data_IF_551872265259
#
_entry.id   IF_551872265259
#
_cell.length_a   1.000
_cell.length_b   1.000
_cell.length_c   1.000
_cell.angle_alpha   90.00
_cell.angle_beta   90.00
_cell.angle_gamma   90.00
#
_symmetry.space_group_name_H-M   'P 1'
#
loop_
_entity.id
_entity.type
_entity.pdbx_description
1 polymer ?
#
# COMPACT_ATOMS: atom_id res chain seq x y z
N UNK A 1 -11.99 -15.69 -22.41
CA UNK A 1 -12.31 -14.13 -21.50
C UNK A 1 -13.80 -14.53 -21.11
N UNK A 2 -14.74 -14.97 -21.24
CA UNK A 2 -16.30 -15.10 -21.08
C UNK A 2 -16.35 -16.14 -19.76
N UNK A 3 -15.29 -17.03 -19.31
CA UNK A 3 -14.96 -18.01 -18.70
C UNK A 3 -14.39 -17.91 -16.93
N UNK A 4 -13.01 -16.83 -17.17
CA UNK A 4 -12.47 -16.59 -15.98
C UNK A 4 -13.08 -15.26 -14.84
N UNK A 5 -13.62 -14.33 -15.56
CA UNK A 5 -13.66 -13.14 -14.35
C UNK A 5 -15.48 -12.85 -14.11
N UNK A 6 -16.20 -13.73 -14.24
CA UNK A 6 -17.24 -12.98 -13.58
C UNK A 6 -17.38 -13.36 -12.25
N UNK A 7 -17.38 -15.14 -12.56
CA UNK A 7 -17.63 -15.83 -10.74
C UNK A 7 -16.22 -15.73 -10.30
N UNK A 8 -15.59 -15.49 -10.67
CA UNK A 8 -14.15 -15.84 -9.38
C UNK A 8 -14.11 -14.72 -8.28
N UNK A 9 -14.07 -13.72 -8.81
CA UNK A 9 -14.06 -13.03 -7.64
C UNK A 9 -15.04 -12.01 -7.26
N UNK A 10 -16.36 -12.12 -7.53
CA UNK A 10 -17.35 -11.57 -7.54
C UNK A 10 -17.26 -9.80 -7.60
N UNK A 11 -16.24 -9.11 -8.94
CA UNK A 11 -16.64 -8.23 -8.87
C UNK A 11 -17.42 -7.83 -9.90
N UNK A 12 -17.95 -6.63 -9.70
CA UNK A 12 -19.10 -6.18 -10.45
C UNK A 12 -18.76 -6.89 -12.51
N UNK A 13 -19.86 -7.24 -13.16
CA UNK A 13 -19.87 -7.49 -14.42
C UNK A 13 -19.83 -6.42 -15.32
N UNK A 14 -19.49 -5.09 -14.72
CA UNK A 14 -19.10 -3.92 -15.51
C UNK A 14 -17.85 -3.65 -16.04
N UNK A 15 -17.40 -4.15 -15.28
CA UNK A 15 -15.65 -4.64 -15.10
C UNK A 15 -15.31 -4.89 -16.71
N UNK A 16 -15.97 -6.29 -16.66
CA UNK A 16 -16.03 -7.08 -17.64
C UNK A 16 -16.73 -6.24 -19.14
N UNK A 17 -18.07 -5.47 -18.72
CA UNK A 17 -18.51 -5.09 -20.00
C UNK A 17 -17.98 -3.85 -20.13
N UNK A 18 -17.09 -3.39 -19.76
CA UNK A 18 -16.28 -1.86 -20.12
C UNK A 18 -15.17 -2.78 -21.14
N UNK A 19 -14.54 -3.69 -20.94
CA UNK A 19 -13.87 -4.17 -22.02
C UNK A 19 -14.76 -4.65 -23.50
N UNK A 20 -15.57 -4.99 -23.50
CA UNK A 20 -16.73 -5.61 -24.17
C UNK A 20 -17.44 -4.48 -24.82
N UNK A 21 -17.88 -3.53 -24.48
CA UNK A 21 -19.15 -2.76 -24.34
C UNK A 21 -18.55 -1.21 -25.05
N UNK A 22 -18.21 -0.63 -25.85
CA UNK A 22 -17.91 0.61 -26.58
C UNK A 22 -18.61 1.30 -25.92
N UNK A 23 -19.95 1.22 -25.65
CA UNK A 23 -20.98 1.79 -25.06
C UNK A 23 -21.07 2.37 -23.27
N UNK A 24 -19.74 2.29 -23.03
CA UNK A 24 -19.46 2.06 -21.70
C UNK A 24 -18.38 3.31 -21.33
N UNK A 25 -17.29 3.21 -22.92
CA UNK A 25 -16.17 3.88 -23.14
C UNK A 25 -16.52 5.52 -23.15
N UNK A 26 -17.74 5.97 -22.95
CA UNK A 26 -18.13 7.57 -23.28
C UNK A 26 -17.94 7.84 -21.93
N UNK A 27 -18.09 6.84 -20.70
CA UNK A 27 -18.26 7.39 -19.27
C UNK A 27 -16.73 7.43 -18.56
N UNK A 28 -15.95 6.65 -19.22
CA UNK A 28 -14.73 6.75 -18.67
C UNK A 28 -14.13 8.09 -19.88
N UNK A 29 -14.25 8.39 -21.40
CA UNK A 29 -13.91 9.38 -21.97
C UNK A 29 -13.75 10.32 -21.19
N UNK A 30 -14.93 10.42 -20.57
CA UNK A 30 -15.29 12.16 -19.98
C UNK A 30 -14.83 12.54 -18.61
N UNK A 31 -14.08 11.41 -18.44
CA UNK A 31 -13.77 11.46 -16.95
C UNK A 31 -12.19 11.70 -16.84
N UNK A 32 -11.36 11.14 -18.24
CA UNK A 32 -10.07 11.72 -18.32
C UNK A 32 -9.92 12.59 -19.13
N UNK A 33 -9.95 13.67 -19.65
CA UNK A 33 -10.18 14.85 -20.20
C UNK A 33 -8.76 14.90 -21.05
N UNK A 34 -8.54 14.42 -22.06
CA UNK A 34 -8.35 14.64 -23.37
C UNK A 34 -6.78 14.35 -24.12
N UNK A 35 -5.75 14.64 -22.98
CA UNK A 35 -4.54 14.18 -22.63
C UNK A 35 -3.72 13.01 -22.42
N UNK A 36 -4.53 12.24 -22.00
CA UNK A 36 -4.32 10.99 -20.84
C UNK A 36 -4.82 9.57 -20.92
N UNK A 37 -4.25 9.19 -22.77
CA UNK A 37 -4.21 8.09 -22.94
C UNK A 37 -2.84 7.35 -21.88
N UNK A 38 -2.57 7.94 -20.86
CA UNK A 38 -1.48 7.51 -20.27
C UNK A 38 -2.06 7.69 -18.45
N UNK A 39 -3.38 7.79 -18.05
CA UNK A 39 -3.68 7.34 -16.73
C UNK A 39 -3.88 6.00 -16.73
N UNK A 40 -2.84 5.30 -15.74
CA UNK A 40 -2.90 4.18 -15.10
C UNK A 40 -4.40 3.84 -14.15
N UNK A 41 -4.81 4.83 -13.56
CA UNK A 41 -6.32 4.75 -12.84
C UNK A 41 -7.25 5.27 -13.70
N UNK A 42 -8.56 4.40 -13.36
CA UNK A 42 -9.66 4.40 -13.61
C UNK A 42 -10.56 4.77 -12.63
N UNK A 43 -11.78 5.53 -12.75
CA UNK A 43 -12.62 5.39 -11.97
C UNK A 43 -13.44 3.94 -11.31
N UNK A 44 -13.74 4.13 -10.26
CA UNK A 44 -14.23 2.98 -9.69
C UNK A 44 -15.46 2.81 -8.59
N UNK A 45 -16.62 2.60 -9.07
CA UNK A 45 -18.10 2.96 -7.79
C UNK A 45 -17.72 2.37 -6.49
N UNK A 46 -16.73 0.64 -6.31
CA UNK A 46 -16.87 0.78 -5.20
C UNK A 46 -15.22 1.08 -4.40
N UNK A 47 -14.27 1.49 -4.96
CA UNK A 47 -13.05 1.84 -4.89
C UNK A 47 -12.59 3.32 -4.88
N UNK A 48 -13.47 4.08 -5.54
CA UNK A 48 -13.54 5.24 -6.29
C UNK A 48 -12.81 5.55 -7.24
N UNK A 49 -11.25 4.84 -7.34
CA UNK A 49 -10.06 4.54 -8.67
C UNK A 49 -9.66 3.03 -8.39
N UNK A 50 -9.18 2.77 -9.68
CA UNK A 50 -8.66 1.11 -9.54
C UNK A 50 -7.37 1.60 -10.72
N UNK A 51 -6.49 0.91 -10.80
CA UNK A 51 -5.39 0.53 -11.83
C UNK A 51 -6.42 0.27 -12.86
N UNK A 52 -6.27 0.62 -14.18
CA UNK A 52 -6.55 0.42 -15.77
C UNK A 52 -6.15 -1.35 -16.42
N UNK A 53 -7.06 -2.09 -15.99
CA UNK A 53 -7.11 -3.40 -16.91
C UNK A 53 -6.54 -3.18 -18.33
N UNK A 54 -5.30 -4.70 -17.60
CA UNK A 54 -4.72 -4.91 -19.19
C UNK A 54 -3.87 -3.58 -19.97
N UNK A 55 -3.71 -2.49 -19.23
CA UNK A 55 -2.42 -1.61 -18.85
C UNK A 55 -1.41 -2.58 -19.40
N UNK A 56 -0.41 -2.62 -20.15
CA UNK A 56 1.07 -3.10 -20.95
C UNK A 56 1.99 -2.23 -20.03
N UNK A 57 2.23 -1.36 -20.44
CA UNK A 57 3.39 -0.67 -19.48
C UNK A 57 2.93 0.67 -19.82
N UNK A 58 3.27 1.33 -18.78
CA UNK A 58 3.25 3.15 -18.41
C UNK A 58 4.45 3.25 -17.36
N UNK A 59 5.74 3.90 -17.92
CA UNK A 59 6.56 4.76 -17.28
C UNK A 59 7.02 3.92 -16.23
N UNK A 60 6.28 3.90 -14.60
CA UNK A 60 6.98 3.21 -13.56
C UNK A 60 5.79 2.14 -12.88
N UNK A 61 4.82 1.85 -13.82
CA UNK A 61 3.34 1.01 -13.62
C UNK A 61 3.41 0.12 -14.45
N UNK A 62 1.97 -1.09 -14.33
CA UNK A 62 1.57 -1.85 -15.76
C UNK A 62 3.34 -3.24 -15.67
N UNK A 63 2.92 -4.33 -16.26
CA UNK A 63 1.91 -4.43 -16.66
C UNK A 63 0.93 -4.90 -15.59
N UNK A 64 -0.48 -4.40 -16.01
CA UNK A 64 -1.81 -5.25 -15.69
C UNK A 64 -2.55 -6.15 -15.87
N UNK A 65 -2.99 -6.73 -15.33
CA UNK A 65 -4.23 -7.82 -15.63
C UNK A 65 -5.37 -7.99 -15.82
N UNK A 66 -6.23 -8.65 -16.23
CA UNK A 66 -7.70 -8.16 -16.58
C UNK A 66 -8.15 -7.93 -15.52
N UNK A 67 -7.68 -7.50 -14.52
CA UNK A 67 -8.23 -7.16 -13.41
C UNK A 67 -8.40 -5.78 -12.94
N UNK A 68 -7.15 -5.20 -13.62
CA UNK A 68 -6.59 -4.02 -13.54
C UNK A 68 -5.12 -3.99 -12.53
N UNK A 69 -4.66 -5.36 -11.50
CA UNK A 69 -3.72 -5.63 -10.55
C UNK A 69 -3.21 -5.68 -11.14
N UNK A 70 -1.20 -5.28 -10.69
CA UNK A 70 -0.10 -5.27 -11.65
C UNK A 70 0.31 -6.90 -10.89
N UNK A 71 -0.22 -7.66 -12.05
CA UNK A 71 0.33 -9.18 -12.27
C UNK A 71 0.40 -9.43 -13.99
N UNK A 72 0.83 -10.48 -14.19
CA UNK A 72 0.78 -10.95 -15.59
C UNK A 72 -0.54 -11.54 -15.88
N UNK A 73 -1.00 -12.15 -15.26
CA UNK A 73 -2.33 -12.90 -15.25
C UNK A 73 -3.34 -13.04 -13.91
N UNK A 74 -4.44 -13.34 -14.42
CA UNK A 74 -5.46 -13.92 -13.07
C UNK A 74 -5.65 -15.01 -12.54
N UNK A 75 -4.97 -16.00 -11.46
CA UNK A 75 -4.71 -16.94 -11.26
C UNK A 75 -6.18 -17.83 -10.83
N UNK A 76 -6.54 -18.89 -11.06
CA UNK A 76 -7.67 -19.41 -10.41
C UNK A 76 -7.27 -19.87 -8.75
N UNK A 77 -6.28 -19.52 -8.79
CA UNK A 77 -6.20 -19.62 -6.66
C UNK A 77 -4.73 -19.05 -6.89
N UNK A 78 -4.61 -18.26 -5.60
CA UNK A 78 -3.39 -17.51 -5.17
C UNK A 78 -3.42 -17.89 -3.66
N UNK A 79 -2.07 -18.52 -3.26
CA UNK A 79 -1.73 -18.68 -1.48
C UNK A 79 -1.67 -17.58 -0.75
N UNK A 80 -0.84 -16.68 -1.25
CA UNK A 80 -0.46 -15.07 -0.50
C UNK A 80 -1.27 -14.30 -1.20
N UNK A 81 -1.97 -13.52 -0.92
CA UNK A 81 -2.61 -11.89 -1.48
C UNK A 81 -1.88 -10.94 -0.81
N UNK A 82 -1.43 -10.39 -1.55
CA UNK A 82 -1.05 -8.61 -1.37
C UNK A 82 -1.67 -7.91 -1.12
N UNK A 83 -2.35 -7.16 -0.51
CA UNK A 83 -3.18 -6.02 -0.33
C UNK A 83 -2.57 -4.79 -0.08
N UNK A 84 -2.73 -2.97 -0.72
CA UNK A 84 -1.86 -2.08 -0.42
C UNK A 84 -2.30 -1.16 -1.25
N UNK A 85 -1.61 -0.29 -1.06
CA UNK A 85 -1.92 0.93 -2.14
C UNK A 85 -0.29 0.73 -3.52
N UNK A 86 0.26 2.10 -3.54
CA UNK A 86 1.32 1.96 -4.86
C UNK A 86 2.32 1.11 -4.29
N UNK A 87 2.48 1.32 -3.14
CA UNK A 87 3.97 0.87 -2.50
C UNK A 87 3.89 -0.80 -2.52
N UNK A 88 2.81 -1.48 -2.61
CA UNK A 88 2.32 -2.58 -2.99
C UNK A 88 2.51 -3.30 -4.60
N UNK A 89 1.37 -1.73 -5.09
CA UNK A 89 1.66 -2.13 -6.59
C UNK A 89 3.00 -1.57 -7.35
N UNK A 90 3.80 -1.28 -6.50
CA UNK A 90 5.23 -1.28 -6.91
C UNK A 90 5.69 -0.38 -7.74
N UNK A 91 5.53 1.17 -7.48
CA UNK A 91 6.04 2.31 -8.88
C UNK A 91 7.13 1.86 -8.26
N UNK A 92 8.18 2.67 -9.53
CA UNK A 92 9.62 2.66 -9.52
C UNK A 92 10.79 1.15 -9.61
N UNK A 93 9.44 0.38 -9.67
CA UNK A 93 10.10 -1.45 -10.37
C UNK A 93 9.48 -1.83 -11.28
N UNK A 94 10.13 -2.37 -11.93
CA UNK A 94 9.56 -3.63 -12.68
C UNK A 94 9.12 -4.86 -11.90
N UNK A 95 8.20 -5.46 -12.64
CA UNK A 95 6.92 -5.67 -12.39
C UNK A 95 7.77 -7.31 -11.00
N UNK A 96 8.69 -8.03 -11.83
CA UNK A 96 9.47 -8.70 -11.01
C UNK A 96 10.44 -8.22 -9.88
N UNK A 97 10.66 -6.79 -9.74
CA UNK A 97 11.23 -6.63 -8.38
C UNK A 97 10.05 -6.09 -7.81
N UNK A 98 8.99 -6.08 -7.71
CA UNK A 98 7.58 -5.62 -6.79
C UNK A 98 8.06 -6.75 -5.03
N UNK A 99 7.31 -6.21 -4.61
CA UNK A 99 7.10 -6.82 -2.86
C UNK A 99 6.38 -8.27 -3.90
N UNK A 100 5.61 -8.42 -4.11
CA UNK A 100 4.73 -10.02 -4.38
C UNK A 100 5.55 -10.63 -4.89
N UNK A 101 6.54 -10.21 -6.45
CA UNK A 101 7.01 -11.14 -7.17
C UNK A 101 8.72 -11.59 -5.75
N UNK A 102 8.68 -10.80 -4.86
CA UNK A 102 10.27 -10.80 -4.18
C UNK A 102 9.58 -12.25 -3.50
N UNK A 103 8.75 -12.06 -2.79
CA UNK A 103 8.17 -12.75 -2.07
C UNK A 103 7.78 -14.06 -2.50
N UNK A 104 7.21 -14.66 -3.44
CA UNK A 104 7.32 -15.59 -4.66
C UNK A 104 8.64 -16.02 -4.44
N UNK A 105 9.10 -15.71 -4.75
CA UNK A 105 10.82 -16.43 -5.12
C UNK A 105 11.00 -17.12 -3.58
N UNK A 106 10.81 -15.97 -3.26
CA UNK A 106 11.67 -16.64 -1.83
C UNK A 106 11.18 -17.79 -1.01
N UNK A 107 10.06 -17.97 -1.15
CA UNK A 107 9.37 -18.85 -0.95
C UNK A 107 8.79 -20.30 -2.12
N UNK A 108 9.33 -20.07 -3.40
CA UNK A 108 9.62 -21.26 -4.33
C UNK A 108 10.74 -21.96 -4.49
N UNK A 109 11.77 -21.27 -3.25
CA UNK A 109 12.81 -22.15 -2.68
C UNK A 109 12.45 -23.53 -2.03
N UNK A 110 11.00 -23.16 -1.04
CA UNK A 110 10.67 -24.59 -0.11
C UNK A 110 9.06 -25.04 -0.70
N UNK A 111 8.45 -24.08 -1.13
CA UNK A 111 6.89 -24.19 -1.27
C UNK A 111 6.45 -24.19 -2.86
N UNK A 112 5.63 -24.52 -3.49
CA UNK A 112 5.52 -24.33 -4.57
C UNK A 112 4.09 -23.43 -4.87
N UNK A 113 4.46 -22.01 -4.14
CA UNK A 113 3.57 -20.81 -3.62
C UNK A 113 3.40 -19.52 -4.58
N UNK A 114 2.31 -19.27 -4.85
CA UNK A 114 1.89 -17.99 -5.74
C UNK A 114 1.20 -17.03 -5.21
N UNK A 115 1.91 -16.29 -5.60
CA UNK A 115 1.82 -14.75 -4.42
C UNK A 115 0.81 -13.98 -5.64
N UNK A 116 0.25 -13.40 -4.88
CA UNK A 116 -1.24 -12.08 -6.13
C UNK A 116 -1.08 -10.58 -5.68
N UNK A 117 -0.94 -10.07 -6.46
CA UNK A 117 -1.00 -8.36 -5.58
C UNK A 117 -2.61 -8.19 -6.36
N UNK A 118 -2.94 -7.38 -5.12
CA UNK A 118 -4.81 -7.08 -5.38
C UNK A 118 -4.26 -5.65 -4.70
N UNK A 119 -3.40 -4.51 -5.50
CA UNK A 119 -2.87 -3.22 -4.58
C UNK A 119 -3.31 -2.53 -6.14
N UNK A 120 -3.35 -1.18 -5.76
CA UNK A 120 -3.49 -0.20 -6.59
C UNK A 120 -3.13 1.50 -5.94
N UNK A 121 -2.73 2.25 -6.71
CA UNK A 121 -2.28 3.86 -6.28
C UNK A 121 -3.41 4.40 -5.27
N UNK A 122 -3.00 5.36 -4.03
CA UNK A 122 -3.82 5.97 -4.22
C UNK A 122 -5.42 5.10 -2.72
N UNK A 123 -4.83 4.16 -2.84
CA UNK A 123 -5.76 3.46 -1.88
C UNK A 123 -5.49 3.27 -0.56
N UNK A 124 -6.61 3.28 0.37
CA UNK A 124 -6.27 3.26 1.72
C UNK A 124 -7.16 2.25 2.61
N UNK A 125 -6.99 2.55 4.12
CA UNK A 125 -7.69 0.89 4.61
C UNK A 125 -9.24 0.56 4.07
N UNK A 126 -9.94 1.88 3.77
CA UNK A 126 -10.80 1.29 3.34
C UNK A 126 -11.04 0.81 2.04
N UNK A 127 -10.54 0.76 0.97
CA UNK A 127 -10.51 0.29 0.12
C UNK A 127 -9.68 -1.51 0.05
N UNK A 128 -8.86 -1.08 1.48
CA UNK A 128 -7.93 -2.47 1.39
C UNK A 128 -9.20 -3.36 2.25
N UNK A 129 -10.09 -3.20 2.76
CA UNK A 129 -11.09 -4.14 3.49
C UNK A 129 -12.01 -4.68 2.10
N UNK A 130 -12.59 -3.85 1.26
CA UNK A 130 -13.48 -4.20 0.02
C UNK A 130 -12.58 -5.33 -0.85
N UNK A 131 -11.12 -5.25 -0.46
CA UNK A 131 -10.39 -5.84 -1.82
C UNK A 131 -9.67 -7.05 -0.87
N UNK A 132 -9.62 -6.91 0.76
CA UNK A 132 -9.98 -8.39 1.43
C UNK A 132 -10.75 -9.55 1.31
N UNK A 133 -12.31 -8.71 1.18
CA UNK A 133 -13.29 -9.41 1.14
C UNK A 133 -13.38 -10.25 -0.40
N UNK A 134 -12.92 -9.23 -1.41
CA UNK A 134 -12.73 -10.10 -2.97
C UNK A 134 -11.83 -10.88 -3.21
N UNK A 135 -10.80 -10.52 -2.34
CA UNK A 135 -9.39 -11.78 -2.66
C UNK A 135 -9.80 -13.41 -2.02
N UNK A 136 -10.66 -13.30 -0.84
CA UNK A 136 -11.19 -14.65 -0.82
C UNK A 136 -11.69 -15.38 -1.73
N UNK A 137 -12.11 -14.81 -3.04
CA UNK A 137 -12.54 -15.93 -4.02
C UNK A 137 -10.95 -16.70 -4.51
N UNK A 138 -10.37 -15.79 -4.48
CA UNK A 138 -8.75 -16.81 -4.82
C UNK A 138 -8.20 -17.61 -4.01
N UNK A 139 -9.05 -18.07 -2.61
CA UNK A 139 -8.78 -18.99 -1.79
C UNK A 139 -7.51 -19.12 -1.44
N UNK A 140 -7.24 -18.03 -0.97
CA UNK A 140 -6.17 -17.31 -0.02
C UNK A 140 -5.37 -18.68 1.23
N UNK A 141 -4.19 -18.59 1.07
CA UNK A 141 -4.01 -19.48 2.75
C UNK A 141 -3.95 -18.02 3.54
N UNK A 142 -2.90 -16.98 3.39
CA UNK A 142 -2.65 -15.74 3.61
C UNK A 142 -3.07 -14.81 3.21
N UNK A 143 -3.39 -13.80 3.76
CA UNK A 143 -3.55 -12.28 3.17
C UNK A 143 -2.33 -11.54 3.98
N UNK A 144 -2.03 -10.46 2.87
CA UNK A 144 -0.64 -9.84 3.71
C UNK A 144 -0.88 -8.26 3.30
N UNK A 145 -1.55 -7.67 4.51
CA UNK A 145 -1.58 -6.61 3.93
C UNK A 145 -0.88 -5.11 4.89
N UNK A 146 -0.44 -4.52 3.74
CA UNK A 146 0.49 -3.49 3.90
C UNK A 146 -0.39 -1.90 4.06
N UNK A 147 0.09 -1.32 5.49
CA UNK A 147 -0.29 -0.01 5.36
C UNK A 147 1.22 1.31 5.09
N UNK A 148 0.72 1.96 4.33
CA UNK A 148 1.95 3.03 4.42
C UNK A 148 1.43 4.15 4.84
N UNK A 149 2.64 4.29 6.41
CA UNK A 149 2.72 5.33 6.63
C UNK A 149 2.47 6.87 6.50
N UNK A 150 2.66 7.02 5.29
CA UNK A 150 3.24 8.66 4.81
C UNK A 150 1.99 8.94 3.95
N UNK A 151 0.56 8.39 3.71
CA UNK A 151 -0.58 8.33 2.84
C UNK A 151 -2.14 7.75 3.77
N UNK A 152 -1.97 6.77 3.65
CA UNK A 152 -2.97 5.70 4.55
C UNK A 152 -4.14 6.28 5.25
N UNK A 153 -3.37 6.76 6.65
CA UNK A 153 -4.26 7.78 7.58
C UNK A 153 -4.66 9.18 6.68
N UNK A 154 -4.31 9.81 6.08
CA UNK A 154 -5.25 10.96 5.44
C UNK A 154 -5.86 10.55 4.11
N UNK A 155 -5.62 9.62 3.27
CA UNK A 155 -6.81 8.65 2.35
C UNK A 155 -7.75 8.16 3.12
N UNK A 156 -7.33 7.67 4.24
CA UNK A 156 -8.46 7.04 4.99
C UNK A 156 -9.24 7.89 5.43
N UNK A 157 -9.12 8.93 6.12
CA UNK A 157 -10.04 9.75 6.54
C UNK A 157 -10.73 10.43 5.66
N UNK A 158 -9.90 11.07 4.71
CA UNK A 158 -10.26 11.85 3.15
C UNK A 158 -11.83 10.69 2.76
N UNK A 159 -11.67 9.56 2.92
CA UNK A 159 -12.87 8.34 2.00
C UNK A 159 -13.84 8.68 3.61
N UNK A 160 -13.44 8.44 4.69
CA UNK A 160 -14.53 7.74 5.32
C UNK A 160 -15.26 9.35 5.86
N UNK A 161 -15.00 10.43 5.63
CA UNK A 161 -15.58 11.66 6.08
C UNK A 161 -15.96 12.67 4.95
N UNK A 162 -15.59 12.26 3.66
CA UNK A 162 -15.91 12.79 2.08
C UNK A 162 -17.50 11.56 1.45
N UNK A 163 -17.51 10.12 1.89
CA UNK A 163 -18.67 9.60 1.54
C UNK A 163 -19.53 9.29 2.45
N UNK A 164 -20.58 9.37 2.79
CA UNK A 164 -21.66 8.36 3.61
C UNK A 164 -21.83 7.12 3.82
N UNK A 165 -21.36 6.27 2.57
CA UNK A 165 -21.03 4.83 2.94
C UNK A 165 -20.28 4.09 4.17
N UNK A 166 -19.08 5.32 4.25
CA UNK A 166 -18.07 5.08 5.40
C UNK A 166 -18.72 5.91 6.88
N UNK A 167 -19.37 6.41 7.01
CA UNK A 167 -19.62 7.30 7.72
C UNK A 167 -19.62 6.55 9.26
N UNK A 168 -19.81 5.11 9.51
CA UNK A 168 -19.88 4.66 10.62
C UNK A 168 -18.41 3.99 10.78
N UNK A 169 -17.25 4.52 10.21
CA UNK A 169 -16.14 4.30 10.38
C UNK A 169 -15.49 6.04 11.16
N UNK A 170 -16.21 6.84 11.30
CA UNK A 170 -15.13 7.81 11.11
C UNK A 170 -15.54 8.07 13.09
N UNK A 171 -13.91 7.99 13.53
CA UNK A 171 -13.95 8.08 14.96
C UNK A 171 -14.51 9.17 15.95
N UNK A 172 -14.52 10.13 15.29
CA UNK A 172 -14.86 11.44 15.62
C UNK A 172 -15.78 12.21 14.97
N UNK A 173 -17.59 12.09 15.26
CA UNK A 173 -18.59 12.61 14.98
C UNK A 173 -18.51 14.37 14.09
N UNK A 174 -17.18 14.63 15.20
CA UNK A 174 -17.69 16.42 14.66
C UNK A 174 -16.28 16.81 13.68
N UNK A 175 -15.33 15.91 13.35
CA UNK A 175 -14.48 16.52 12.26
C UNK A 175 -15.60 16.27 10.60
N UNK A 176 -15.31 17.08 9.95
CA UNK A 176 -15.10 17.38 8.73
C UNK A 176 -14.74 17.13 7.52
N UNK A 177 -14.92 16.84 6.30
CA UNK A 177 -13.54 16.91 5.47
C UNK A 177 -12.89 17.76 5.57
N UNK A 178 -13.53 19.02 5.00
CA UNK A 178 -13.32 20.09 5.12
C UNK A 178 -12.03 20.90 6.27
N UNK A 179 -11.47 19.88 7.73
CA UNK A 179 -10.96 20.08 8.67
C UNK A 179 -9.25 19.83 8.09
N UNK A 180 -9.38 18.76 6.76
CA UNK A 180 -8.26 18.36 6.60
C UNK A 180 -7.45 19.81 6.25
N UNK A 181 -6.00 19.83 6.93
CA UNK A 181 -5.17 20.95 7.06
C UNK A 181 -4.70 21.10 5.72
N UNK A 182 -4.01 22.48 5.35
CA UNK A 182 -3.47 22.43 4.00
C UNK A 182 -2.25 22.21 4.26
N UNK A 183 -1.58 21.40 3.56
CA UNK A 183 -0.67 21.13 3.33
C UNK A 183 0.67 22.51 3.70
N UNK A 184 1.71 22.39 4.71
CA UNK A 184 2.34 23.41 4.48
C UNK A 184 3.55 23.32 3.30
N UNK A 185 3.75 25.10 3.03
CA UNK A 185 4.87 25.40 1.69
C UNK A 185 6.22 24.67 1.94
N UNK A 186 6.10 23.63 0.56
CA UNK A 186 6.83 22.79 0.59
C UNK A 186 8.40 23.35 1.04
N UNK A 187 8.82 22.85 1.96
CA UNK A 187 10.34 22.96 2.01
C UNK A 187 11.26 21.68 1.74
N UNK A 188 11.09 21.26 0.45
CA UNK A 188 12.03 19.97 -0.13
C UNK A 188 13.38 20.34 0.73
N UNK A 189 13.88 19.10 1.14
CA UNK A 189 15.17 19.49 1.52
C UNK A 189 16.13 17.58 1.21
N UNK A 190 17.49 18.41 0.28
CA UNK A 190 18.06 17.15 -0.49
C UNK A 190 19.33 17.15 0.42
N UNK A 191 19.66 15.88 0.09
CA UNK A 191 20.82 15.46 1.04
C UNK A 191 21.74 14.64 0.23
N UNK A 192 23.03 14.81 -0.01
CA UNK A 192 24.01 13.96 -0.76
C UNK A 192 24.63 13.12 0.60
N UNK A 193 24.66 11.81 0.54
CA UNK A 193 25.12 11.22 1.31
C UNK A 193 26.78 10.96 1.11
N UNK A 194 27.74 10.35 2.08
CA UNK A 194 28.94 10.29 1.99
C UNK A 194 29.26 9.21 1.20
N UNK A 195 28.40 8.09 1.00
CA UNK A 195 28.57 7.70 -0.04
C UNK A 195 28.34 8.08 -1.95
N UNK A 196 28.06 8.76 -1.63
CA UNK A 196 27.21 9.28 -2.79
C UNK A 196 26.40 9.75 -3.45
N UNK A 197 25.19 8.85 -3.13
CA UNK A 197 23.58 8.33 -2.78
C UNK A 197 23.18 9.93 -2.83
N UNK A 198 21.82 10.46 -3.05
CA UNK A 198 21.25 11.36 -2.61
C UNK A 198 19.65 11.02 -2.96
N UNK A 199 19.47 11.79 -1.78
CA UNK A 199 17.70 11.54 -1.83
C UNK A 199 16.86 13.17 -1.45
N UNK A 200 15.84 13.61 -1.79
CA UNK A 200 14.79 14.56 -1.38
C UNK A 200 13.88 14.10 -0.67
N UNK A 201 13.98 14.94 0.60
CA UNK A 201 12.75 14.58 1.50
C UNK A 201 12.01 15.39 1.63
N UNK A 202 10.66 15.42 1.49
CA UNK A 202 9.39 15.91 1.74
C UNK A 202 8.27 16.17 2.61
N UNK A 203 8.98 16.04 4.15
CA UNK A 203 8.15 15.91 5.20
C UNK A 203 6.68 16.75 5.79
N UNK A 204 6.77 17.64 4.56
CA UNK A 204 5.57 18.83 4.22
C UNK A 204 4.29 18.24 3.99
N UNK A 205 4.65 17.02 3.04
CA UNK A 205 3.76 16.54 1.98
C UNK A 205 2.61 14.66 2.76
N UNK A 206 3.61 14.55 4.45
CA UNK A 206 3.23 13.83 4.82
C UNK A 206 2.86 14.18 6.09
N UNK A 207 2.52 15.41 6.33
CA UNK A 207 2.04 16.34 7.33
C UNK A 207 0.85 16.11 7.74
N UNK A 208 -0.27 15.90 7.03
CA UNK A 208 -1.70 15.34 7.68
C UNK A 208 -1.43 14.08 8.23
N UNK A 209 -1.05 12.89 7.36
CA UNK A 209 -0.89 11.81 8.06
C UNK A 209 -0.06 11.67 9.14
N UNK A 210 0.83 12.51 9.90
CA UNK A 210 1.82 12.47 10.63
C UNK A 210 1.82 13.13 11.69
N UNK A 211 1.15 14.36 11.63
CA UNK A 211 0.54 15.18 12.73
C UNK A 211 0.57 15.07 14.20
N UNK A 212 0.18 15.62 15.00
CA UNK A 212 -0.81 15.69 15.84
C UNK A 212 -2.03 16.51 15.75
N UNK A 213 -2.84 16.71 14.23
CA UNK A 213 -3.95 16.98 13.77
C UNK A 213 -4.88 16.02 14.33
N UNK A 214 -6.07 16.30 14.85
CA UNK A 214 -7.17 15.55 14.84
C UNK A 214 -7.31 14.74 14.04
N UNK A 215 -7.60 15.15 12.66
CA UNK A 215 -7.67 14.50 11.00
C UNK A 215 -6.42 13.67 10.76
N UNK A 216 -5.14 13.63 11.43
CA UNK A 216 -4.46 12.15 11.36
C UNK A 216 -4.37 11.67 12.73
N UNK A 217 -4.94 12.03 13.97
CA UNK A 217 -5.41 10.90 14.92
C UNK A 217 -6.84 10.28 14.47
N UNK A 218 -7.94 10.82 13.88
CA UNK A 218 -8.76 9.89 12.87
C UNK A 218 -8.40 9.14 11.74
N UNK A 219 -7.37 9.94 11.26
CA UNK A 219 -6.83 8.40 9.80
C UNK A 219 -6.72 7.24 10.96
N UNK A 220 -5.49 7.34 11.69
CA UNK A 220 -4.99 6.03 12.54
C UNK A 220 -5.97 5.26 13.31
N UNK A 221 -7.03 5.69 13.84
CA UNK A 221 -7.87 5.21 14.27
C UNK A 221 -9.01 4.55 13.13
N UNK A 222 -8.76 4.95 11.82
CA UNK A 222 -9.94 4.24 10.86
C UNK A 222 -8.61 3.11 10.83
N UNK A 223 -7.51 3.29 10.39
CA UNK A 223 -6.55 2.02 10.23
C UNK A 223 -6.95 0.82 11.34
N UNK A 224 -6.80 1.05 12.63
CA UNK A 224 -7.18 0.08 13.88
C UNK A 224 -8.43 -0.53 13.57
N UNK A 225 -9.32 0.63 12.86
CA UNK A 225 -10.51 -0.30 13.07
C UNK A 225 -10.63 -1.56 11.72
N UNK A 226 -9.84 -1.09 10.38
CA UNK A 226 -10.05 -1.54 9.38
C UNK A 226 -9.03 -2.76 9.38
N UNK A 227 -8.30 -2.96 10.11
CA UNK A 227 -7.42 -3.83 10.59
C UNK A 227 -8.07 -4.86 11.17
N UNK A 228 -8.56 -4.61 12.31
CA UNK A 228 -9.71 -5.42 13.24
C UNK A 228 -10.75 -6.18 12.26
N UNK A 229 -11.28 -5.31 11.32
CA UNK A 229 -12.49 -6.13 10.49
C UNK A 229 -11.70 -7.05 9.57
N UNK A 230 -10.22 -6.70 9.02
CA UNK A 230 -9.98 -7.54 8.19
C UNK A 230 -9.56 -9.19 9.23
N UNK A 231 -8.52 -8.71 9.97
CA UNK A 231 -8.61 -9.79 11.04
C UNK A 231 -9.70 -10.73 11.12
N UNK A 232 -10.85 -10.29 11.54
CA UNK A 232 -12.08 -11.02 11.61
C UNK A 232 -12.65 -11.84 10.93
N UNK A 233 -12.63 -11.00 9.30
CA UNK A 233 -12.79 -11.53 8.19
C UNK A 233 -11.78 -12.78 7.65
N UNK A 234 -10.24 -12.83 7.94
CA UNK A 234 -9.73 -13.57 7.99
C UNK A 234 -10.21 -14.84 8.89
N UNK A 235 -9.75 -14.77 10.08
CA UNK A 235 -10.30 -15.40 10.82
C UNK A 235 -12.02 -16.53 10.86
N UNK A 236 -12.73 -15.78 10.11
CA UNK A 236 -14.36 -16.59 9.75
C UNK A 236 -14.44 -17.38 8.44
N UNK A 237 -13.27 -16.95 7.67
CA UNK A 237 -12.73 -17.60 6.65
C UNK A 237 -11.45 -18.74 6.76
N UNK A 238 -11.06 -18.90 7.57
CA UNK A 238 -10.22 -19.90 7.81
C UNK A 238 -8.98 -19.21 6.76
N UNK A 239 -8.02 -18.19 6.89
CA UNK A 239 -7.11 -17.34 5.88
C UNK A 239 -6.84 -16.47 7.23
N UNK A 240 -4.91 -16.60 7.45
CA UNK A 240 -4.38 -15.67 7.77
C UNK A 240 -3.99 -14.65 7.71
N UNK A 241 -3.62 -13.45 8.26
CA UNK A 241 -3.88 -12.02 8.09
C UNK A 241 -2.45 -11.73 8.41
N UNK A 242 -1.95 -11.69 7.83
CA UNK A 242 -0.62 -10.63 8.20
C UNK A 242 -0.40 -9.32 7.74
N UNK A 243 -0.12 -8.42 8.88
CA UNK A 243 -0.27 -7.01 9.03
C UNK A 243 1.25 -6.88 9.04
N UNK A 244 1.45 -5.04 7.89
CA UNK A 244 2.93 -4.47 7.84
C UNK A 244 2.77 -3.26 7.73
N UNK A 245 3.77 -2.15 8.49
CA UNK A 245 3.42 -1.24 8.39
C UNK A 245 4.61 -0.30 7.54
N UNK A 246 4.50 -0.07 6.28
CA UNK A 246 5.93 0.69 5.22
C UNK A 246 5.79 2.03 5.81
N UNK A 247 7.16 2.37 6.04
CA UNK A 247 7.36 3.73 6.92
C UNK A 247 7.64 4.45 5.36
N UNK A 248 7.59 5.86 6.20
CA UNK A 248 7.99 6.79 4.88
C UNK A 248 9.84 6.80 4.66
N UNK A 249 10.31 7.69 3.80
CA UNK A 249 11.76 7.44 3.36
C UNK A 249 12.20 8.27 4.60
N UNK A 250 11.68 9.30 4.84
CA UNK A 250 12.28 10.34 5.78
C UNK A 250 12.33 9.27 7.37
N UNK A 251 11.49 8.30 7.34
CA UNK A 251 12.16 7.57 8.96
C UNK A 251 13.34 6.24 8.50
N UNK A 252 12.83 5.87 7.17
CA UNK A 252 13.72 4.65 6.84
C UNK A 252 14.99 5.10 7.10
N UNK A 253 15.90 6.86 6.23
CA UNK A 253 16.72 6.88 6.83
C UNK A 253 16.93 8.20 7.46
N UNK A 254 16.38 7.70 8.64
CA UNK A 254 16.81 8.55 10.03
C UNK A 254 17.80 8.13 10.75
N UNK A 255 18.44 7.01 10.61
CA UNK A 255 19.39 6.47 11.52
C UNK A 255 20.71 6.75 10.33
N UNK A 256 20.77 6.41 9.14
CA UNK A 256 21.44 7.41 7.85
C UNK A 256 21.74 8.51 8.09
N UNK A 257 21.29 9.50 8.27
CA UNK A 257 21.25 10.78 8.57
C UNK A 257 21.51 11.13 10.21
N UNK A 258 22.43 10.51 10.94
CA UNK A 258 23.03 10.61 12.38
C UNK A 258 23.11 12.01 12.54
N UNK A 259 22.32 12.56 14.04
CA UNK A 259 22.41 13.67 14.41
C UNK A 259 24.06 13.71 14.45
N UNK A 260 24.17 15.43 13.71
CA UNK A 260 25.60 15.86 14.08
C UNK A 260 26.60 15.80 12.72
N UNK A 261 26.00 14.58 12.36
CA UNK A 261 27.01 14.41 9.88
C UNK A 261 26.12 15.70 9.51
N UNK A 262 24.79 15.32 9.55
CA UNK A 262 24.29 16.47 8.55
C UNK A 262 23.57 17.46 9.19
N UNK A 263 23.41 18.72 8.89
CA UNK A 263 21.93 19.62 9.28
C UNK A 263 21.03 19.38 8.66
N UNK A 264 19.81 18.83 9.88
CA UNK A 264 19.04 18.31 9.72
C UNK A 264 17.83 19.16 9.97
N UNK A 265 17.13 19.28 9.11
CA UNK A 265 15.81 20.27 9.44
C UNK A 265 15.28 20.04 10.60
N UNK A 266 14.36 21.04 11.54
CA UNK A 266 13.46 20.41 12.79
C UNK A 266 11.86 19.61 12.09
N UNK A 267 11.95 20.54 10.98
CA UNK A 267 10.62 19.59 10.29
C UNK A 267 10.82 18.16 10.54
N UNK A 268 11.95 17.84 9.31
CA UNK A 268 12.46 16.42 9.57
C UNK A 268 12.60 15.86 10.72
N UNK A 269 13.00 16.21 11.74
CA UNK A 269 13.20 15.65 13.19
C UNK A 269 11.65 15.39 13.87
N UNK A 270 10.95 16.57 13.73
CA UNK A 270 9.59 16.65 13.93
C UNK A 270 8.52 15.49 13.38
N UNK A 271 8.96 15.65 11.60
CA UNK A 271 8.04 14.28 11.39
C UNK A 271 8.23 12.74 11.98
N UNK A 272 10.10 12.71 11.87
CA UNK A 272 10.12 11.36 12.21
C UNK A 272 9.94 10.86 13.30
N UNK A 273 10.03 12.22 14.48
CA UNK A 273 9.63 11.60 15.65
C UNK A 273 7.91 11.39 15.81
N UNK A 274 7.03 11.85 14.96
CA UNK A 274 5.46 11.65 15.17
C UNK A 274 5.11 10.68 14.53
N UNK A 275 5.83 10.18 13.41
CA UNK A 275 5.83 9.44 12.60
C UNK A 275 5.70 7.66 13.43
N UNK A 276 7.41 8.07 14.19
CA UNK A 276 7.39 6.81 14.78
C UNK A 276 7.00 6.55 16.12
N UNK A 277 6.14 7.95 16.41
CA UNK A 277 4.96 7.73 17.71
C UNK A 277 3.73 6.81 17.19
N UNK A 278 3.63 7.15 15.50
CA UNK A 278 2.04 6.80 15.15
C UNK A 278 2.72 4.94 14.85
N UNK A 279 3.48 4.87 14.46
CA UNK A 279 3.53 3.71 14.04
C UNK A 279 3.53 2.68 15.14
N UNK A 280 4.49 2.75 16.18
CA UNK A 280 3.74 1.97 17.57
C UNK A 280 2.96 1.56 18.40
N UNK A 281 2.19 2.96 18.00
CA UNK A 281 0.93 2.73 18.48
C UNK A 281 -0.05 1.91 17.66
N UNK A 282 -0.21 1.72 16.33
CA UNK A 282 -0.52 0.98 15.41
C UNK A 282 -0.44 -0.47 15.68
N UNK A 283 0.96 -0.53 15.90
CA UNK A 283 1.99 -1.57 16.29
C UNK A 283 1.34 -2.53 17.14
N UNK A 284 1.35 -2.02 18.10
CA UNK A 284 0.77 -2.19 19.38
C UNK A 284 -0.69 -3.03 19.59
N UNK A 285 -1.32 -2.12 18.75
CA UNK A 285 -2.92 -2.67 18.30
C UNK A 285 -2.81 -3.80 17.16
N UNK A 286 -2.21 -3.94 16.44
CA UNK A 286 -1.42 -5.33 15.00
C UNK A 286 -1.40 -6.30 16.28
N UNK A 287 -0.34 -6.33 17.05
CA UNK A 287 0.11 -7.57 18.01
C UNK A 287 -1.09 -7.73 19.07
N UNK A 288 -2.02 -7.07 19.35
CA UNK A 288 -3.00 -7.60 20.20
C UNK A 288 -3.49 -7.95 19.88
N UNK A 289 -3.86 -8.35 18.11
CA UNK A 289 -5.32 -8.76 17.72
C UNK A 289 -4.65 -10.11 17.40
N UNK A 290 -5.95 -11.11 17.96
CA UNK A 290 -6.29 -12.71 17.79
C UNK A 290 -6.59 -12.99 16.11
N UNK A 291 -6.16 -14.13 15.75
CA UNK A 291 -5.82 -14.60 15.19
C UNK A 291 -5.40 -13.46 13.33
N UNK A 292 -3.99 -12.58 13.86
CA UNK A 292 -3.68 -11.89 12.78
C UNK A 292 -2.11 -11.73 13.78
N UNK A 293 -1.14 -12.11 12.41
CA UNK A 293 0.55 -11.24 12.24
C UNK A 293 0.45 -10.09 12.07
N UNK A 294 1.90 -9.80 12.82
CA UNK A 294 2.34 -8.51 12.56
C UNK A 294 3.60 -8.45 11.86
N UNK A 295 4.15 -7.96 11.00
CA UNK A 295 5.65 -8.13 10.80
C UNK A 295 6.49 -7.37 10.32
N UNK A 296 7.37 -6.64 11.39
CA UNK A 296 7.74 -5.24 11.31
C UNK A 296 9.20 -4.61 10.34
N UNK A 297 8.85 -4.35 9.07
CA UNK A 297 9.84 -3.67 8.26
C UNK A 297 10.73 -2.72 8.46
N UNK A 298 10.29 -1.77 9.39
CA UNK A 298 11.11 -0.38 9.47
C UNK A 298 12.35 -0.46 9.86
N UNK A 299 12.66 -1.41 10.87
CA UNK A 299 14.31 -2.07 11.07
C UNK A 299 14.98 -3.20 10.18
N UNK A 300 14.15 -3.34 9.14
CA UNK A 300 14.82 -3.78 7.99
C UNK A 300 15.39 -3.21 7.40
N UNK A 301 14.21 -2.20 7.03
CA UNK A 301 14.75 -0.91 5.85
C UNK A 301 15.85 0.41 6.44
N UNK A 302 15.52 0.09 7.79
CA UNK A 302 16.80 0.95 8.38
C UNK A 302 18.31 0.66 7.89
N UNK A 303 18.46 -0.85 8.25
CA UNK A 303 19.57 -1.02 8.21
C UNK A 303 20.08 -1.35 6.49
N UNK A 304 18.77 -1.79 5.66
CA UNK A 304 19.34 -1.21 4.22
C UNK A 304 19.90 -0.43 3.68
N UNK A 305 19.09 1.17 4.53
CA UNK A 305 19.70 2.06 3.99
C UNK A 305 20.98 2.30 4.23
N UNK A 306 21.52 1.64 5.43
CA UNK A 306 22.82 1.96 5.72
C UNK A 306 23.84 1.35 4.75
N UNK A 307 23.52 0.58 4.05
CA UNK A 307 24.31 0.08 3.16
C UNK A 307 24.38 1.05 1.53
N UNK A 308 25.17 -0.06 0.27
CA UNK A 308 25.84 1.00 -0.42
C UNK A 308 24.51 1.17 -1.71
N UNK A 309 23.67 0.29 -1.70
CA UNK A 309 22.48 0.57 -2.99
C UNK A 309 21.43 1.16 -2.42
N UNK A 310 21.08 2.68 -3.18
CA UNK A 310 19.99 2.85 -2.64
C UNK A 310 18.45 2.41 -2.98
N UNK A 311 17.84 2.87 -1.83
CA UNK A 311 16.33 2.23 -1.48
C UNK A 311 15.22 2.95 -1.91
N UNK A 312 15.94 4.40 -2.37
CA UNK A 312 14.74 5.30 -2.40
C UNK A 312 15.35 5.99 -4.00
N UNK A 313 14.84 6.44 -5.17
CA UNK A 313 15.35 7.60 -5.90
C UNK A 313 15.47 8.94 -6.15
N UNK A 314 16.61 9.49 -6.43
CA UNK A 314 17.67 10.33 -5.84
C UNK A 314 16.55 12.07 -6.38
N UNK A 315 14.99 11.60 -5.95
CA UNK A 315 13.98 12.53 -6.41
C UNK A 315 13.21 12.87 -5.01
N UNK A 316 12.18 13.20 -5.12
CA UNK A 316 10.80 13.49 -3.81
C UNK A 316 10.01 12.45 -3.72
N UNK A 317 10.28 11.45 -4.94
CA UNK A 317 9.41 10.16 -5.19
C UNK A 317 9.76 8.89 -3.68
N UNK A 318 8.39 8.62 -3.09
CA UNK A 318 8.85 8.01 -1.63
C UNK A 318 8.58 6.82 -1.92
N UNK A 319 8.45 6.12 -3.21
CA UNK A 319 8.25 4.83 -3.58
C UNK A 319 9.68 4.37 -3.44
N UNK A 320 10.07 3.06 -2.93
CA UNK A 320 10.98 2.25 -2.85
C UNK A 320 11.59 2.22 -4.54
N UNK A 321 12.55 1.89 -4.58
CA UNK A 321 13.40 0.73 -5.58
C UNK A 321 13.54 -0.30 -5.06
N UNK A 322 14.08 -1.38 -6.34
CA UNK A 322 13.99 -2.90 -6.24
C UNK A 322 14.54 -3.34 -4.80
N UNK A 323 15.83 -2.60 -4.60
CA UNK A 323 16.56 -3.00 -3.19
C UNK A 323 15.30 -2.75 -1.37
N UNK A 324 15.03 -1.54 -1.87
CA UNK A 324 13.79 -1.27 -0.79
C UNK A 324 12.61 -2.34 -0.67
N UNK A 325 11.96 -2.88 -1.73
CA UNK A 325 11.18 -4.05 -2.22
C UNK A 325 11.65 -5.21 -1.45
N UNK A 326 12.91 -5.08 -2.17
CA UNK A 326 13.74 -6.72 -1.74
C UNK A 326 13.63 -6.61 0.00
N UNK A 327 13.94 -5.73 0.49
CA UNK A 327 14.23 -5.51 2.06
C UNK A 327 12.77 -5.49 2.71
N UNK A 328 11.77 -5.15 2.43
CA UNK A 328 10.51 -5.06 2.62
C UNK A 328 10.16 -6.96 2.77
N UNK A 329 10.40 -7.58 1.20
CA UNK A 329 9.84 -8.72 1.29
C UNK A 329 10.62 -10.28 1.90
N UNK A 330 12.32 -9.86 1.80
CA UNK A 330 12.80 -10.52 3.19
C UNK A 330 12.58 -10.40 4.50
N UNK A 331 11.80 -9.47 4.90
CA UNK A 331 11.45 -9.53 6.11
C UNK A 331 10.13 -9.87 6.51
N UNK A 332 9.51 -10.13 5.38
CA UNK A 332 8.03 -11.03 5.54
C UNK A 332 7.98 -12.32 5.40
N UNK A 333 9.47 -13.03 4.08
CA UNK A 333 9.22 -14.07 3.95
C UNK A 333 9.27 -15.09 4.88
N UNK A 334 10.22 -14.86 5.96
CA UNK A 334 10.38 -16.33 7.10
C UNK A 334 8.34 -16.28 7.75
N UNK A 335 8.13 -15.09 7.80
CA UNK A 335 6.91 -15.53 8.78
C UNK A 335 5.67 -16.03 7.77
N UNK A 336 5.77 -15.87 6.33
CA UNK A 336 5.27 -16.94 5.41
C UNK A 336 5.15 -17.59 5.00
N UNK A 337 6.43 -18.50 5.12
CA UNK A 337 6.95 -19.41 5.03
C UNK A 337 6.52 -20.15 6.57
N UNK A 338 6.39 -19.81 7.55
CA UNK A 338 5.85 -20.72 8.23
C UNK A 338 4.61 -21.33 8.43
N UNK A 339 3.79 -20.05 7.58
CA UNK A 339 2.09 -19.96 7.94
C UNK A 339 1.83 -20.61 6.80
N UNK A 340 2.54 -20.79 5.80
CA UNK A 340 2.33 -21.83 4.70
C UNK A 340 2.71 -23.58 4.85
N UNK A 341 3.90 -23.60 5.36
CA UNK A 341 4.04 -25.19 6.14
C UNK A 341 2.85 -25.63 6.83
N UNK A 342 2.81 -25.16 7.80
CA UNK A 342 1.28 -25.40 8.82
C UNK A 342 0.13 -26.24 8.26
N UNK A 343 0.01 -25.67 6.62
CA UNK A 343 -1.50 -25.64 6.37
C UNK A 343 -1.32 -26.72 4.95
N UNK A 344 -0.13 -27.19 4.88
CA UNK A 344 0.01 -28.32 4.17
C UNK A 344 -0.21 -29.66 4.64
#
# INVERSE_FOLDING_TARGET
>A
IKHLAPGLLGFPQDLILVQENKQVAPFYENVFDHNESDSYLIPDPHTLVRATPLLDRYDNAGPNDLLGFRNLSVPNSADVIFIGDSQIYGNNAPIEHTIPSFAERALENSLATRAYSMATGGWGALQYLYIANKALALKPKVLVVCFYSGNDPAESFALAYGDERWRDFRPDAELRPGDMPSIPEEAQWGVVFEDGSQTIFTPSRRYISVSDHPVADAGWQILKQFATKIAGLGKENDVQVVFTIIPTKELVYAEKLNPGKYDVSARYRQHVSAELRRIKDLEAHLQSMDGADYVPVWGPLQQAALGDDPLYPPTSDGHPLPHGYLAIANALAPTLHGLLETRE
#
